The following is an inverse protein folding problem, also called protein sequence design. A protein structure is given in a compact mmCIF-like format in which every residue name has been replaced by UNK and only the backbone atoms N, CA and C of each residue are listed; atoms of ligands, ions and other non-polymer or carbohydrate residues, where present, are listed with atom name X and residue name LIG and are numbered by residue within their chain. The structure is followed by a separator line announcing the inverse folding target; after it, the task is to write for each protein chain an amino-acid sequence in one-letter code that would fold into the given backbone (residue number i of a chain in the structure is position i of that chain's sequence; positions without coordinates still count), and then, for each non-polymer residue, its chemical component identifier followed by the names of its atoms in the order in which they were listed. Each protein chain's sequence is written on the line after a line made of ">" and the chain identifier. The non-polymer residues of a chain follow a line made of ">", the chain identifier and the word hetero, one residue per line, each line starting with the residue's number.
data_IF_560322411736
#
_entry.id   IF_560322411736
#
_cell.length_a   1.000
_cell.length_b   1.000
_cell.length_c   1.000
_cell.angle_alpha   90.00
_cell.angle_beta   90.00
_cell.angle_gamma   90.00
#
_symmetry.space_group_name_H-M   'P 1'
#
loop_
_entity.id
_entity.type
_entity.pdbx_description
1 polymer ?
#
# COMPACT_ATOMS: atom_id res chain seq x y z
N UNK A 1 59.84 49.16 -33.92
CA UNK A 1 60.40 48.17 -32.65
C UNK A 1 59.58 46.78 -32.42
N UNK A 2 59.86 45.40 -32.59
CA UNK A 2 59.62 44.29 -32.37
C UNK A 2 59.40 44.22 -30.51
N UNK A 3 58.37 43.07 -30.13
CA UNK A 3 58.05 42.51 -29.29
C UNK A 3 57.29 41.53 -29.60
N UNK A 4 57.87 40.43 -29.61
CA UNK A 4 57.63 38.97 -29.54
C UNK A 4 57.17 38.52 -27.66
N UNK A 5 56.16 38.06 -27.26
CA UNK A 5 56.46 37.47 -26.30
C UNK A 5 55.35 36.37 -26.28
N UNK A 6 55.37 35.18 -26.83
CA UNK A 6 55.51 33.52 -25.46
C UNK A 6 54.66 33.37 -25.17
N UNK A 7 54.28 32.47 -25.92
CA UNK A 7 52.89 31.42 -25.43
C UNK A 7 54.00 30.48 -24.25
N UNK A 8 53.39 30.69 -23.07
CA UNK A 8 53.87 29.82 -21.91
C UNK A 8 52.57 28.23 -21.27
N UNK A 9 53.05 27.33 -22.07
CA UNK A 9 52.13 26.11 -21.70
C UNK A 9 52.49 25.84 -20.15
N UNK A 10 51.01 26.08 -19.62
CA UNK A 10 50.95 25.49 -18.40
C UNK A 10 50.17 24.40 -17.95
N UNK A 11 50.33 23.47 -17.39
CA UNK A 11 49.25 21.58 -17.61
C UNK A 11 48.24 21.96 -16.84
N UNK A 12 47.52 21.79 -17.58
CA UNK A 12 45.95 20.75 -16.65
C UNK A 12 45.67 20.35 -15.90
N UNK A 13 45.40 20.26 -14.75
CA UNK A 13 45.16 19.32 -13.40
C UNK A 13 44.50 18.00 -14.07
N UNK A 14 45.34 17.13 -14.13
CA UNK A 14 44.50 15.54 -14.34
C UNK A 14 43.66 15.23 -13.18
N UNK A 15 42.04 15.23 -13.14
CA UNK A 15 41.05 14.95 -12.64
C UNK A 15 41.12 13.27 -12.11
N UNK A 16 41.40 13.19 -11.41
CA UNK A 16 41.72 11.54 -11.05
C UNK A 16 39.88 11.12 -10.82
N UNK A 17 38.91 10.20 -11.44
CA UNK A 17 37.89 9.83 -11.21
C UNK A 17 37.91 9.27 -9.68
N UNK A 18 36.59 9.52 -8.79
CA UNK A 18 36.55 9.13 -7.35
C UNK A 18 35.99 7.77 -7.75
N UNK A 19 36.84 6.91 -7.66
CA UNK A 19 35.86 5.41 -7.44
C UNK A 19 34.67 5.56 -6.39
N UNK A 20 33.69 5.63 -7.01
CA UNK A 20 32.21 5.45 -5.94
C UNK A 20 32.59 3.77 -5.07
N UNK A 21 32.32 3.93 -3.77
CA UNK A 21 32.26 3.16 -3.60
C UNK A 21 30.74 2.45 -3.87
N UNK A 22 31.42 1.35 -4.11
CA UNK A 22 30.14 0.16 -4.70
C UNK A 22 29.47 -0.17 -3.31
N UNK A 23 27.92 0.65 -3.00
CA UNK A 23 27.20 0.27 -1.62
C UNK A 23 26.47 -0.76 -2.37
N UNK A 24 27.05 -2.07 -1.88
CA UNK A 24 26.42 -3.24 -2.30
C UNK A 24 24.86 -3.08 -1.32
N UNK A 25 23.93 -2.14 -1.87
CA UNK A 25 22.25 -2.40 -1.12
C UNK A 25 22.05 -3.68 -0.70
N UNK A 26 22.30 -4.10 0.36
CA UNK A 26 22.26 -5.38 0.93
C UNK A 26 20.74 -5.35 0.93
N UNK A 27 20.25 -5.85 -0.03
CA UNK A 27 18.73 -6.09 -0.18
C UNK A 27 18.11 -6.83 1.56
N UNK A 28 17.97 -6.47 2.14
CA UNK A 28 17.17 -6.80 3.26
C UNK A 28 15.78 -6.87 3.24
N UNK A 29 15.83 -8.54 2.85
CA UNK A 29 14.53 -9.36 2.41
C UNK A 29 13.70 -9.02 4.15
N UNK A 30 12.84 -7.84 4.12
CA UNK A 30 11.93 -7.12 5.47
C UNK A 30 10.99 -8.11 5.41
N UNK A 31 11.35 -9.13 6.29
CA UNK A 31 10.54 -10.11 6.78
C UNK A 31 8.74 -9.82 6.66
N UNK A 32 7.99 -10.78 5.84
CA UNK A 32 6.27 -10.16 5.89
C UNK A 32 6.08 -9.81 7.41
N UNK A 33 6.11 -8.72 7.72
CA UNK A 33 5.55 -8.37 9.55
C UNK A 33 4.06 -8.44 8.77
N UNK A 34 4.16 -10.05 10.01
CA UNK A 34 2.32 -9.98 9.91
C UNK A 34 1.17 -9.13 10.97
N UNK A 35 0.14 -8.42 10.37
CA UNK A 35 -0.48 -7.20 10.93
C UNK A 35 -0.86 -7.68 12.38
N UNK A 36 -0.83 -6.82 13.27
CA UNK A 36 -1.22 -7.41 14.88
C UNK A 36 -2.76 -7.70 14.41
N UNK A 37 -2.70 -8.93 15.50
CA UNK A 37 -4.34 -9.59 15.84
C UNK A 37 -5.63 -7.94 16.23
N UNK A 38 -4.84 -7.24 17.21
CA UNK A 38 -5.90 -6.16 17.07
C UNK A 38 -5.89 -5.06 16.06
N UNK A 39 -5.26 -4.99 15.21
CA UNK A 39 -5.51 -4.11 13.88
C UNK A 39 -6.46 -4.72 13.06
N UNK A 40 -5.84 -6.13 13.02
CA UNK A 40 -7.09 -7.02 11.70
C UNK A 40 -8.52 -7.04 12.76
N UNK A 41 -8.43 -7.19 13.76
CA UNK A 41 -10.07 -6.99 14.54
C UNK A 41 -10.41 -5.88 14.47
N UNK A 42 -9.80 -4.49 14.84
CA UNK A 42 -10.54 -3.06 14.28
C UNK A 42 -10.84 -2.95 13.06
N UNK A 43 -10.13 -3.73 11.97
CA UNK A 43 -10.41 -3.25 10.26
C UNK A 43 -11.32 -4.58 10.04
N UNK A 44 -11.53 -5.45 10.85
CA UNK A 44 -13.12 -6.50 10.48
C UNK A 44 -14.03 -5.69 10.94
N UNK A 45 -14.52 -5.20 12.13
CA UNK A 45 -15.41 -4.57 12.35
C UNK A 45 -15.54 -2.97 12.19
N UNK A 46 -14.71 -2.21 11.46
CA UNK A 46 -14.68 -1.20 10.53
C UNK A 46 -15.65 -1.95 9.05
N UNK A 47 -15.24 -2.72 8.65
CA UNK A 47 -15.58 -3.43 7.63
C UNK A 47 -16.96 -4.08 7.74
N UNK A 48 -17.23 -4.42 8.30
CA UNK A 48 -19.11 -4.85 8.44
C UNK A 48 -19.77 -3.67 9.23
N UNK A 49 -19.01 -2.60 10.39
CA UNK A 49 -20.35 -1.86 10.12
C UNK A 49 -20.07 -0.84 9.21
N UNK A 50 -19.12 -0.72 8.26
CA UNK A 50 -19.42 0.69 7.05
C UNK A 50 -20.03 -0.83 6.08
N UNK A 51 -20.07 -1.84 5.78
CA UNK A 51 -20.62 -2.43 4.62
C UNK A 51 -22.62 -2.59 4.98
N UNK A 52 -23.01 -2.30 6.45
CA UNK A 52 -24.18 -2.07 6.87
C UNK A 52 -24.35 -0.86 6.52
N UNK A 53 -23.64 0.40 6.56
CA UNK A 53 -23.92 1.48 6.67
C UNK A 53 -24.05 2.00 5.26
N UNK A 54 -23.42 1.56 4.12
CA UNK A 54 -23.22 2.24 2.98
C UNK A 54 -24.22 0.84 1.98
N UNK A 55 -24.97 -0.11 2.57
CA UNK A 55 -25.73 -1.12 1.76
C UNK A 55 -24.87 -2.19 0.90
N UNK A 56 -23.59 -2.29 1.10
CA UNK A 56 -22.57 -3.40 0.47
C UNK A 56 -22.82 -5.03 1.33
N UNK A 57 -22.04 -5.75 0.17
CA UNK A 57 -21.78 -6.81 1.25
C UNK A 57 -20.62 -7.26 0.84
N UNK A 58 -19.86 -8.29 1.47
CA UNK A 58 -18.72 -8.67 1.17
C UNK A 58 -18.63 -10.03 -0.14
N UNK A 59 -17.46 -9.58 -0.87
CA UNK A 59 -17.72 -10.81 -2.21
C UNK A 59 -18.08 -12.41 -1.49
N UNK A 60 -18.69 -12.62 -2.20
CA UNK A 60 -18.84 -14.38 -2.08
C UNK A 60 -18.06 -15.23 -1.73
N UNK A 61 -16.36 -15.15 -2.08
CA UNK A 61 -15.45 -15.38 -1.87
C UNK A 61 -14.69 -14.61 -0.14
N UNK A 62 -14.63 -15.38 0.75
CA UNK A 62 -14.51 -14.77 1.54
C UNK A 62 -13.08 -14.77 1.96
N UNK A 63 -12.04 -15.38 1.33
CA UNK A 63 -11.06 -15.26 1.08
C UNK A 63 -10.34 -14.09 0.62
N UNK A 64 -11.38 -13.16 -0.21
CA UNK A 64 -10.76 -12.29 -0.90
C UNK A 64 -10.80 -11.14 0.07
N UNK A 65 -12.13 -11.09 0.92
CA UNK A 65 -12.68 -10.20 1.35
C UNK A 65 -11.20 -10.51 3.68
N UNK A 66 -10.66 -11.31 3.80
CA UNK A 66 -9.80 -11.47 4.66
C UNK A 66 -8.36 -10.79 4.14
N UNK A 67 -8.10 -11.73 2.63
CA UNK A 67 -6.96 -10.72 2.45
C UNK A 67 -6.86 -9.45 2.26
N UNK A 68 -8.21 -8.66 2.03
CA UNK A 68 -8.21 -6.91 1.97
C UNK A 68 -7.82 -6.77 3.24
N UNK A 69 -8.77 -7.16 4.22
CA UNK A 69 -9.07 -7.21 5.36
C UNK A 69 -7.49 -6.74 6.23
N UNK A 70 -6.72 -7.78 5.81
CA UNK A 70 -5.16 -7.86 6.40
C UNK A 70 -4.33 -7.08 5.95
N UNK A 71 -4.50 -6.38 4.87
CA UNK A 71 -3.71 -5.78 3.85
C UNK A 71 -4.18 -4.31 4.11
N UNK A 72 -5.11 -4.20 4.66
CA UNK A 72 -5.76 -2.63 5.10
C UNK A 72 -4.71 -2.64 7.26
N UNK A 73 -4.95 -3.77 7.88
CA UNK A 73 -4.93 -4.06 9.18
C UNK A 73 -3.02 -3.70 9.00
N UNK A 74 -2.12 -3.91 8.19
CA UNK A 74 -0.83 -4.05 7.89
C UNK A 74 -0.63 -2.76 7.72
N UNK A 75 -0.87 -1.86 6.27
CA UNK A 75 -1.20 -0.71 6.19
C UNK A 75 -1.16 0.54 7.48
N UNK A 76 -2.65 0.15 8.34
CA UNK A 76 -2.55 0.44 9.79
C UNK A 76 -1.64 0.78 10.88
N UNK A 77 -0.87 -0.32 10.56
CA UNK A 77 0.13 -0.49 11.59
C UNK A 77 1.22 0.07 11.07
N UNK A 78 1.75 -0.14 9.71
CA UNK A 78 2.95 0.02 9.37
C UNK A 78 2.95 1.58 8.99
N UNK A 79 1.54 2.04 7.98
CA UNK A 79 1.33 3.68 8.33
C UNK A 79 1.12 4.45 8.99
N UNK A 80 0.00 3.89 9.59
CA UNK A 80 -0.90 5.02 10.20
C UNK A 80 -2.96 4.77 9.89
N UNK A 81 -2.27 4.52 8.76
CA UNK A 81 -3.89 4.45 8.26
C UNK A 81 -4.27 3.41 6.90
N UNK A 82 -5.35 3.18 7.31
CA UNK A 82 -5.33 2.18 6.13
C UNK A 82 -5.71 1.88 4.74
N UNK A 83 -4.26 2.38 4.39
CA UNK A 83 -4.21 2.79 2.75
C UNK A 83 -4.71 1.47 2.19
N UNK A 84 -5.51 1.24 0.59
CA UNK A 84 -5.99 0.71 -0.16
C UNK A 84 -4.88 -0.52 -0.46
N UNK A 85 -4.88 -1.68 -0.37
CA UNK A 85 -3.93 -2.43 -0.78
C UNK A 85 -4.17 -2.99 -1.81
N UNK A 86 -5.13 -3.27 -2.73
CA UNK A 86 -5.18 -3.40 -4.19
C UNK A 86 -4.40 -2.26 -4.92
N UNK A 87 -3.73 -1.75 -4.73
CA UNK A 87 -2.92 -0.55 -5.24
C UNK A 87 -1.78 -0.32 -5.52
N UNK A 88 -1.44 0.18 -6.23
CA UNK A 88 0.45 0.01 -6.34
C UNK A 88 0.75 1.71 -5.82
N UNK A 89 2.01 1.83 -5.48
CA UNK A 89 1.97 3.47 -4.79
C UNK A 89 3.61 3.60 -5.00
N UNK A 90 3.83 4.75 -5.58
CA UNK A 90 5.44 5.30 -5.78
C UNK A 90 5.87 5.92 -4.14
N UNK A 91 4.74 6.50 -3.36
CA UNK A 91 5.16 7.00 -1.83
C UNK A 91 3.68 6.73 -1.47
N UNK A 92 4.19 5.49 -0.60
CA UNK A 92 2.82 5.60 0.48
C UNK A 92 2.38 6.51 1.56
N UNK A 93 3.57 7.07 1.99
CA UNK A 93 3.60 8.00 2.93
C UNK A 93 2.97 9.66 2.63
N UNK A 94 3.49 9.70 1.43
CA UNK A 94 2.92 10.82 0.72
C UNK A 94 0.85 10.61 0.49
N UNK A 95 0.78 9.64 -0.02
CA UNK A 95 -1.16 9.34 -0.47
C UNK A 95 -1.88 8.64 1.15
N UNK A 96 -0.64 8.47 1.82
CA UNK A 96 -1.95 8.58 3.18
C UNK A 96 -1.92 9.74 3.79
N UNK A 97 -0.94 10.83 3.76
CA UNK A 97 -1.20 11.98 4.10
C UNK A 97 -2.20 12.75 3.68
N UNK A 98 -2.35 12.67 1.45
CA UNK A 98 -3.33 12.96 1.10
C UNK A 98 -4.31 12.55 1.37
N UNK A 99 -4.86 10.73 1.82
CA UNK A 99 -6.29 10.51 2.23
C UNK A 99 -7.12 10.23 1.01
N UNK A 100 -6.66 10.40 0.04
CA UNK A 100 -7.64 9.81 -0.91
C UNK A 100 -7.66 8.45 -1.06
N UNK A 101 -7.02 7.75 -1.11
CA UNK A 101 -6.70 6.16 -1.16
C UNK A 101 -6.80 5.73 0.74
N UNK A 102 -6.97 6.21 1.50
CA UNK A 102 -7.24 5.97 2.60
C UNK A 102 -8.71 5.02 2.96
N UNK A 103 -9.10 4.25 3.64
CA UNK A 103 -10.09 3.26 3.22
C UNK A 103 -10.99 4.07 4.57
N UNK A 104 -12.37 4.16 3.89
CA UNK A 104 -13.04 4.27 2.86
C UNK A 104 -12.69 5.17 1.75
N UNK A 105 -12.15 4.95 0.61
CA UNK A 105 -11.66 5.45 -0.63
C UNK A 105 -12.67 6.47 -0.98
N UNK A 106 -12.26 7.81 -1.55
CA UNK A 106 -13.04 8.75 -2.49
C UNK A 106 -14.26 7.54 -3.33
N UNK A 107 -13.07 7.26 -4.24
CA UNK A 107 -14.38 5.91 -5.12
C UNK A 107 -15.69 5.52 -4.30
N UNK A 108 -15.17 4.76 -3.12
CA UNK A 108 -16.19 4.00 -2.44
C UNK A 108 -17.08 5.09 -1.66
N UNK A 109 -16.66 5.88 -1.22
CA UNK A 109 -17.38 7.32 -1.04
C UNK A 109 -18.66 7.58 -1.65
N UNK A 110 -17.97 7.78 -2.75
CA UNK A 110 -19.00 8.89 -3.67
C UNK A 110 -19.58 8.30 -4.85
N UNK A 111 -19.20 6.99 -5.04
CA UNK A 111 -19.74 5.94 -5.72
C UNK A 111 -20.27 4.85 -5.67
N UNK A 112 -19.65 4.22 -4.60
CA UNK A 112 -20.24 2.98 -3.88
C UNK A 112 -18.63 1.96 -4.93
N UNK A 113 -17.64 2.62 -5.54
CA UNK A 113 -16.89 2.01 -6.28
C UNK A 113 -15.59 1.22 -5.06
N UNK A 114 -15.64 -0.07 -4.89
CA UNK A 114 -14.71 -0.69 -4.43
C UNK A 114 -13.44 -2.02 -5.30
N UNK A 115 -12.72 -1.03 -5.72
CA UNK A 115 -11.57 -2.13 -6.34
C UNK A 115 -11.34 -2.95 -5.69
N UNK A 116 -10.86 -3.25 -4.18
CA UNK A 116 -10.37 -4.23 -3.85
C UNK A 116 -11.87 -5.56 -3.96
N UNK A 117 -13.05 -5.24 -3.83
CA UNK A 117 -14.11 -6.44 -3.61
C UNK A 117 -14.48 -6.34 -2.62
N UNK A 118 -14.11 -5.36 -1.46
CA UNK A 118 -14.59 -5.36 0.39
C UNK A 118 -16.18 -4.86 -0.01
N UNK A 119 -16.36 -4.16 -0.72
CA UNK A 119 -17.70 -3.60 -0.20
C UNK A 119 -18.47 -3.16 -1.74
N UNK A 120 -19.30 -4.89 -1.96
CA UNK A 120 -20.09 -4.57 -3.43
C UNK A 120 -21.20 -4.57 -3.32
N UNK A 121 -22.19 -3.43 -4.37
CA UNK A 121 -23.00 -3.35 -4.33
C UNK A 121 -23.72 -4.48 -4.39
N UNK A 122 -25.48 -4.67 -4.17
CA UNK A 122 -26.20 -5.91 -4.62
C UNK A 122 -26.23 -6.53 -5.96
N UNK A 123 -25.97 -5.37 -7.06
CA UNK A 123 -26.21 -6.06 -8.64
C UNK A 123 -24.66 -6.67 -8.98
N UNK A 124 -23.21 -6.20 -8.11
CA UNK A 124 -22.81 -6.73 -8.39
C UNK A 124 -22.52 -8.51 -8.63
N UNK A 125 -21.45 -9.33 -9.56
CA UNK A 125 -21.57 -10.46 -9.78
C UNK A 125 -21.42 -11.32 -8.75
N UNK A 126 -20.53 -10.89 -8.30
CA UNK A 126 -19.46 -11.29 -6.91
C UNK A 126 -19.97 -11.10 -5.39
N UNK A 127 -20.87 -10.08 -5.40
CA UNK A 127 -21.66 -9.87 -4.01
C UNK A 127 -22.51 -10.90 -3.53
N UNK A 128 -21.81 -11.32 -2.22
CA UNK A 128 -22.86 -12.10 -1.56
C UNK A 128 -23.86 -11.79 -0.83
N UNK A 129 -24.17 -12.40 -0.04
CA UNK A 129 -25.50 -11.97 1.16
C UNK A 129 -24.82 -11.15 2.36
N UNK A 130 -23.54 -11.62 2.67
CA UNK A 130 -22.93 -11.40 4.26
C UNK A 130 -22.78 -9.88 4.22
N UNK A 131 -22.85 -9.14 5.32
CA UNK A 131 -22.31 -8.03 5.65
C UNK A 131 -21.26 -8.63 7.53
N UNK A 132 -21.01 -9.81 7.43
CA UNK A 132 -20.33 -9.88 8.64
C UNK A 132 -18.83 -11.00 8.21
N UNK A 133 -18.12 -11.07 8.89
CA UNK A 133 -16.96 -12.09 8.46
C UNK A 133 -16.56 -12.04 10.24
N UNK A 134 -16.04 -13.20 10.69
CA UNK A 134 -15.71 -13.88 11.81
C UNK A 134 -14.30 -13.53 11.80
N UNK A 135 -13.50 -13.22 13.20
CA UNK A 135 -11.55 -13.73 12.98
C UNK A 135 -11.43 -15.25 12.92
N UNK A 136 -11.98 -15.76 12.65
CA UNK A 136 -11.65 -17.28 12.42
C UNK A 136 -11.38 -17.41 10.80
N UNK A 137 -12.56 -16.94 10.29
CA UNK A 137 -12.30 -17.17 9.19
C UNK A 137 -11.65 -16.23 8.23
N UNK A 138 -11.43 -15.19 8.71
CA UNK A 138 -10.03 -14.46 8.32
C UNK A 138 -8.74 -14.78 8.52
N UNK A 139 -8.80 -15.51 9.69
CA UNK A 139 -7.17 -16.32 10.16
C UNK A 139 -7.22 -17.32 9.21
N UNK A 140 -7.99 -18.22 8.74
CA UNK A 140 -8.11 -19.78 7.91
C UNK A 140 -7.57 -19.20 6.72
N UNK A 141 -8.72 -18.16 6.79
CA UNK A 141 -8.44 -17.89 4.90
C UNK A 141 -7.03 -17.20 4.37
N UNK A 142 -6.37 -16.62 5.75
CA UNK A 142 -4.71 -15.85 5.49
C UNK A 142 -3.70 -16.94 5.99
N UNK A 143 -4.13 -18.27 6.89
CA UNK A 143 -2.83 -19.12 6.84
C UNK A 143 -2.73 -19.67 5.67
N UNK A 144 -3.72 -19.79 4.80
CA UNK A 144 -3.58 -21.23 3.19
C UNK A 144 -2.64 -19.92 2.48
N UNK A 145 -2.33 -18.75 2.63
CA UNK A 145 -1.64 -18.22 1.91
C UNK A 145 -0.10 -17.98 2.37
#
# INVERSE_FOLDING_TARGET
>A
MSTQTALHGVTLPIFKPASSPSRSHRLVVRAKVEPSEKSVEIMRKFSEKYARQSGTYFCVDKGVTSVVIKGLADHKDSLGAPLCPCRHYDDKAAEVGHGFWNCPCVPMRERKECHCMLFLTPDNDFAGTEQTISLEEIKEATSKI
#
